data_IF_631672880028
#
_entry.id   IF_631672880028
#
_cell.length_a   1.000
_cell.length_b   1.000
_cell.length_c   1.000
_cell.angle_alpha   90.00
_cell.angle_beta   90.00
_cell.angle_gamma   90.00
#
_symmetry.space_group_name_H-M   'P 1'
#
loop_
_entity.id
_entity.type
_entity.pdbx_description
1 polymer ?
#
# COMPACT_ATOMS: atom_id res chain seq x y z
N UNK A 1 -10.76 -8.33 -16.13
CA UNK A 1 -10.60 -9.01 -14.70
C UNK A 1 -10.84 -7.52 -13.60
N UNK A 2 -11.13 -7.99 -12.27
CA UNK A 2 -11.85 -7.34 -10.81
C UNK A 2 -10.44 -7.40 -9.90
N UNK A 3 -10.10 -6.36 -9.86
CA UNK A 3 -8.83 -6.31 -8.87
C UNK A 3 -9.65 -5.51 -7.54
N UNK A 4 -9.33 -6.14 -6.16
CA UNK A 4 -9.96 -5.61 -4.94
C UNK A 4 -9.06 -4.64 -4.53
N UNK A 5 -8.88 -3.66 -3.88
CA UNK A 5 -8.36 -2.40 -2.97
C UNK A 5 -8.66 -2.80 -1.90
N UNK A 6 -7.97 -2.92 -1.21
CA UNK A 6 -8.13 -2.79 0.68
C UNK A 6 -7.75 -1.55 1.33
N UNK A 7 -8.17 -0.31 1.88
CA UNK A 7 -7.50 0.06 2.24
C UNK A 7 -7.42 -0.07 3.97
N UNK A 8 -6.57 -0.51 4.54
CA UNK A 8 -7.06 -0.84 5.79
C UNK A 8 -7.50 -0.50 7.18
N UNK A 9 -7.34 1.12 6.81
CA UNK A 9 -7.94 1.99 7.76
C UNK A 9 -9.67 1.99 7.46
N UNK A 10 -10.20 2.92 8.36
CA UNK A 10 -11.72 2.89 8.32
C UNK A 10 -11.98 4.42 7.98
N UNK A 11 -11.26 4.71 7.29
CA UNK A 11 -11.30 6.07 6.87
C UNK A 11 -12.28 6.20 5.12
N UNK A 12 -13.07 6.22 4.96
CA UNK A 12 -14.01 6.09 3.72
C UNK A 12 -13.54 7.22 2.68
N UNK A 13 -13.20 8.24 2.92
CA UNK A 13 -12.95 9.82 2.24
C UNK A 13 -11.71 8.84 1.36
N UNK A 14 -10.69 8.17 2.43
CA UNK A 14 -9.40 7.91 2.16
C UNK A 14 -9.41 6.66 0.65
N UNK A 15 -10.38 5.79 0.92
CA UNK A 15 -11.15 4.58 0.02
C UNK A 15 -11.48 5.06 -0.71
N UNK A 16 -12.05 6.34 -1.04
CA UNK A 16 -12.95 7.01 -2.24
C UNK A 16 -11.75 7.39 -3.20
N UNK A 17 -10.94 8.52 -2.46
CA UNK A 17 -9.44 8.52 -3.06
C UNK A 17 -8.68 7.97 -3.51
N UNK A 18 -8.58 6.15 -2.83
CA UNK A 18 -7.65 5.51 -3.47
C UNK A 18 -8.22 4.72 -4.74
N UNK A 19 -9.58 4.53 -5.27
CA UNK A 19 -10.78 3.79 -5.44
C UNK A 19 -10.56 4.92 -7.29
N UNK A 20 -10.28 5.96 -6.73
CA UNK A 20 -10.27 6.93 -8.40
C UNK A 20 -9.15 7.12 -8.78
N UNK A 21 -8.16 6.83 -7.58
CA UNK A 21 -6.88 6.98 -8.29
C UNK A 21 -6.75 5.45 -9.24
N UNK A 22 -6.77 4.56 -8.39
CA UNK A 22 -6.76 2.79 -9.05
C UNK A 22 -7.29 3.37 -10.32
N UNK A 23 -8.67 3.66 -10.36
CA UNK A 23 -9.81 3.58 -11.63
C UNK A 23 -8.72 4.37 -12.83
N UNK A 24 -8.47 5.56 -13.24
CA UNK A 24 -7.99 6.63 -13.30
C UNK A 24 -6.69 5.82 -14.20
N UNK A 25 -6.05 4.85 -13.41
CA UNK A 25 -4.88 3.77 -13.92
C UNK A 25 -4.98 2.23 -14.76
N UNK A 26 -6.24 1.90 -13.99
CA UNK A 26 -6.97 0.47 -14.75
C UNK A 26 -6.95 0.51 -15.95
N UNK A 27 -6.42 -1.01 -16.77
CA UNK A 27 -6.46 -1.08 -17.87
C UNK A 27 -8.10 -1.01 -18.17
N UNK A 28 -8.50 -1.14 -19.66
CA UNK A 28 -9.70 -1.49 -20.55
C UNK A 28 -10.04 -2.79 -20.19
N UNK A 29 -10.77 -3.09 -19.58
CA UNK A 29 -11.46 -4.52 -19.17
C UNK A 29 -11.00 -4.85 -17.83
N UNK A 30 -10.01 -3.95 -17.13
CA UNK A 30 -10.09 -4.22 -15.75
C UNK A 30 -10.92 -3.36 -14.60
N UNK A 31 -12.23 -4.06 -14.25
CA UNK A 31 -12.84 -3.80 -13.03
C UNK A 31 -12.10 -3.19 -11.35
N UNK A 32 -12.03 -2.33 -11.34
CA UNK A 32 -11.15 -1.97 -9.89
C UNK A 32 -12.22 -1.69 -8.67
N UNK A 33 -12.10 -1.78 -7.34
CA UNK A 33 -13.27 -1.54 -6.51
C UNK A 33 -11.83 -1.13 -5.09
N UNK A 34 -12.70 -0.24 -4.54
CA UNK A 34 -11.44 -0.33 -3.20
C UNK A 34 -12.77 -0.40 -1.73
N UNK A 35 -12.56 -1.18 -0.87
CA UNK A 35 -12.45 -1.32 -0.06
C UNK A 35 -12.51 -1.08 1.79
N UNK A 36 -12.73 -0.15 2.53
CA UNK A 36 -12.54 -0.46 4.03
C UNK A 36 -13.07 -1.77 4.76
N UNK A 37 -12.54 -2.70 5.92
CA UNK A 37 -13.00 -2.74 6.62
C UNK A 37 -14.08 -2.45 7.46
N UNK A 38 -14.70 -3.23 8.10
CA UNK A 38 -16.08 -2.23 9.31
C UNK A 38 -15.20 -2.25 10.84
N UNK A 39 -14.37 -3.00 10.47
CA UNK A 39 -12.89 -3.09 12.28
C UNK A 39 -11.72 -2.59 11.82
N UNK A 40 -11.58 -2.18 12.79
CA UNK A 40 -9.67 -1.44 12.66
C UNK A 40 -9.48 -0.05 13.40
N UNK A 41 -8.65 0.32 13.11
CA UNK A 41 -8.33 1.99 13.38
C UNK A 41 -8.67 2.88 11.99
N UNK A 42 -8.97 4.16 12.08
CA UNK A 42 -9.31 5.87 11.34
C UNK A 42 -8.00 5.88 10.36
N UNK A 43 -6.92 5.49 11.71
CA UNK A 43 -5.74 5.96 10.69
C UNK A 43 -4.40 4.88 11.09
N UNK A 44 -3.57 4.60 10.11
CA UNK A 44 -2.35 3.57 10.13
C UNK A 44 -1.05 4.43 10.66
N UNK A 45 -0.59 4.76 12.21
CA UNK A 45 0.89 5.63 11.96
C UNK A 45 1.98 4.49 12.72
N UNK A 46 1.50 3.56 13.80
CA UNK A 46 2.32 2.77 14.41
C UNK A 46 2.20 1.36 14.40
N UNK A 47 2.69 0.80 15.59
CA UNK A 47 3.08 -0.94 15.02
C UNK A 47 1.53 -1.37 15.53
N UNK A 48 0.81 -0.64 16.48
CA UNK A 48 -0.22 -1.12 17.22
C UNK A 48 -1.52 -0.78 16.33
N UNK A 49 -1.83 0.16 15.20
CA UNK A 49 -2.50 0.48 14.02
C UNK A 49 -2.85 -0.71 13.16
N UNK A 50 -1.11 -1.15 12.82
CA UNK A 50 -1.00 -1.83 12.08
C UNK A 50 -1.58 -2.89 12.17
N UNK A 51 -0.93 -3.29 13.19
CA UNK A 51 -1.32 -5.16 14.16
C UNK A 51 -2.90 -5.10 13.78
N UNK A 52 -3.34 -3.71 14.65
CA UNK A 52 -4.60 -4.35 14.54
C UNK A 52 -6.05 -3.91 13.32
N UNK A 53 -4.65 -3.90 12.34
CA UNK A 53 -5.76 -3.53 10.30
C UNK A 53 -5.94 -5.06 10.00
N UNK A 54 -5.05 -5.43 10.27
CA UNK A 54 -4.59 -6.65 9.54
C UNK A 54 -5.83 -7.62 9.88
N UNK A 55 -6.77 -8.01 10.81
CA UNK A 55 -7.76 -8.61 11.02
C UNK A 55 -8.57 -8.51 10.06
N UNK A 56 -8.66 -7.05 9.61
CA UNK A 56 -9.98 -6.28 8.86
C UNK A 56 -9.54 -6.97 7.26
N UNK A 57 -8.23 -6.51 6.93
CA UNK A 57 -7.53 -6.66 5.60
C UNK A 57 -7.73 -8.40 5.50
N UNK A 58 -7.43 -9.55 6.25
CA UNK A 58 -8.36 -10.66 6.06
C UNK A 58 -9.35 -10.34 5.77
N UNK A 59 -10.30 -10.26 6.29
CA UNK A 59 -11.65 -10.03 6.36
C UNK A 59 -12.05 -9.86 5.02
N UNK A 60 -11.45 -8.42 4.53
CA UNK A 60 -11.93 -7.98 2.74
C UNK A 60 -11.13 -9.16 2.23
N UNK A 61 -10.09 -9.86 1.66
CA UNK A 61 -9.21 -11.02 1.53
C UNK A 61 -10.68 -11.96 0.87
N UNK A 62 -11.07 -12.63 2.45
CA UNK A 62 -12.15 -13.85 2.02
C UNK A 62 -13.20 -13.62 1.23
N UNK A 63 -13.88 -11.86 2.02
CA UNK A 63 -15.08 -11.33 0.99
C UNK A 63 -14.53 -11.44 -0.20
N UNK A 64 -13.48 -10.80 -0.75
CA UNK A 64 -13.26 -10.76 -2.31
C UNK A 64 -13.25 -11.71 -2.88
N UNK A 65 -12.30 -12.86 -2.49
CA UNK A 65 -13.02 -14.56 -3.12
C UNK A 65 -14.37 -15.34 -3.29
N UNK A 66 -14.97 -14.76 -2.00
CA UNK A 66 -16.35 -14.91 -2.55
C UNK A 66 -16.92 -13.81 -3.46
N UNK A 67 -16.66 -12.72 -4.07
CA UNK A 67 -17.12 -11.70 -4.77
C UNK A 67 -16.64 -12.17 -6.33
N UNK A 68 -15.42 -12.60 -6.05
CA UNK A 68 -14.52 -13.45 -7.13
C UNK A 68 -13.67 -12.21 -7.98
N UNK A 69 -13.00 -11.54 -6.96
CA UNK A 69 -11.46 -10.69 -7.23
C UNK A 69 -10.76 -11.56 -8.24
N UNK A 70 -10.19 -11.28 -8.56
CA UNK A 70 -9.08 -12.03 -9.41
C UNK A 70 -7.41 -11.67 -8.81
N UNK A 71 -7.77 -10.41 -8.26
CA UNK A 71 -6.58 -10.20 -7.23
C UNK A 71 -6.66 -9.46 -6.40
N UNK A 72 -6.00 -8.76 -5.16
CA UNK A 72 -5.86 -7.83 -4.37
C UNK A 72 -4.55 -6.90 -4.26
N UNK A 73 -5.42 -5.67 -3.57
CA UNK A 73 -4.14 -4.69 -3.46
C UNK A 73 -4.47 -4.48 -2.07
N UNK A 74 -3.54 -4.30 -1.17
CA UNK A 74 -3.22 -3.46 0.20
C UNK A 74 -2.77 -2.11 0.05
N UNK A 75 -3.64 -1.27 0.12
CA UNK A 75 -3.47 -0.21 -0.36
C UNK A 75 -3.39 1.09 1.09
N UNK A 76 -2.02 0.26 2.14
CA UNK A 76 -1.10 1.34 2.96
C UNK A 76 -0.26 0.95 2.70
N UNK A 77 1.21 1.96 3.09
CA UNK A 77 2.64 2.02 2.57
C UNK A 77 3.50 1.12 3.85
N UNK A 78 2.66 0.44 4.68
CA UNK A 78 3.29 -0.28 5.95
C UNK A 78 2.96 -2.00 5.41
N UNK A 79 1.79 -1.75 4.37
CA UNK A 79 1.60 -3.30 3.54
C UNK A 79 1.12 -4.52 4.74
N UNK A 80 0.31 -3.61 6.02
CA UNK A 80 -0.01 -4.27 7.19
C UNK A 80 -0.79 -5.77 6.28
N UNK A 81 -0.11 -6.89 7.37
CA UNK A 81 -0.83 -8.35 6.89
C UNK A 81 -0.52 -8.84 5.35
N UNK A 82 0.50 -8.04 4.61
CA UNK A 82 0.87 -8.88 2.99
C UNK A 82 0.96 -10.17 3.18
N UNK A 83 2.17 -10.40 4.22
CA UNK A 83 2.46 -11.66 4.04
C UNK A 83 1.08 -12.84 4.78
N UNK A 84 0.59 -12.67 5.35
CA UNK A 84 -1.06 -13.68 6.19
C UNK A 84 -2.17 -13.42 4.85
N UNK A 85 -1.92 -12.61 4.35
CA UNK A 85 -3.09 -12.29 3.24
C UNK A 85 -2.59 -13.59 2.07
N UNK A 86 -1.60 -13.37 1.81
CA UNK A 86 -0.91 -14.34 0.79
C UNK A 86 -1.06 -15.76 1.06
N UNK A 87 -1.02 -16.24 2.22
CA UNK A 87 -1.61 -17.40 3.50
C UNK A 87 -2.79 -17.73 3.16
N UNK A 88 -3.45 -17.05 2.96
CA UNK A 88 -5.15 -17.32 3.16
C UNK A 88 -5.72 -17.49 1.21
N UNK A 89 -5.39 -17.00 0.54
CA UNK A 89 -5.42 -16.57 -0.90
C UNK A 89 -4.72 -17.38 -2.15
N UNK A 90 -5.06 -17.75 -2.75
CA UNK A 90 -4.02 -17.96 -3.90
C UNK A 90 -4.21 -17.40 -5.12
N UNK A 91 -5.01 -16.30 -4.86
CA UNK A 91 -4.70 -14.85 -5.81
C UNK A 91 -3.58 -14.25 -5.50
N UNK A 92 -3.42 -13.21 -6.53
CA UNK A 92 -2.10 -12.37 -6.05
C UNK A 92 -2.25 -11.45 -5.40
N UNK A 93 -1.57 -10.98 -4.10
CA UNK A 93 -1.62 -9.99 -3.59
C UNK A 93 -0.51 -9.35 -3.72
N UNK A 94 -0.79 -7.86 -3.69
CA UNK A 94 0.40 -6.58 -3.83
C UNK A 94 0.29 -5.66 -2.76
N UNK A 95 1.23 -5.27 -2.30
CA UNK A 95 1.06 -4.37 -1.20
C UNK A 95 1.65 -2.76 -2.04
N UNK A 96 0.79 -1.83 -2.06
CA UNK A 96 1.85 -0.80 -2.33
C UNK A 96 3.09 -0.18 -1.93
N UNK A 97 3.53 -0.57 -1.21
CA UNK A 97 4.71 -0.18 -0.56
C UNK A 97 5.79 -1.09 -1.34
N UNK A 98 5.61 -2.27 -1.41
CA UNK A 98 6.49 -3.33 -2.07
C UNK A 98 6.71 -3.04 -4.06
N UNK A 99 5.19 -2.61 -4.05
CA UNK A 99 5.11 -2.36 -5.69
C UNK A 99 5.98 -1.01 -5.58
N UNK A 100 5.90 0.06 -4.94
CA UNK A 100 6.63 0.96 -4.99
C UNK A 100 7.83 0.87 -5.14
N UNK A 101 8.91 0.18 -4.10
CA UNK A 101 9.65 -0.30 -3.90
C UNK A 101 10.55 -0.48 -5.17
N UNK A 102 9.73 -1.70 -5.96
CA UNK A 102 9.99 -2.50 -6.92
C UNK A 102 10.09 -1.81 -8.04
N UNK A 103 8.76 -0.80 -8.37
CA UNK A 103 9.07 0.38 -9.53
C UNK A 103 10.11 1.04 -9.36
N UNK A 104 10.56 1.97 -8.27
CA UNK A 104 11.27 3.19 -8.19
C UNK A 104 12.54 2.24 -8.16
N UNK A 105 13.17 1.42 -8.27
CA UNK A 105 14.20 0.39 -8.63
C UNK A 105 14.27 0.38 -10.03
N UNK A 106 13.84 0.25 -10.76
CA UNK A 106 13.47 -0.18 -12.89
C UNK A 106 13.52 1.59 -13.22
N UNK A 107 13.38 2.57 -12.32
CA UNK A 107 13.44 3.54 -13.19
C UNK A 107 14.36 4.81 -12.95
N UNK A 108 15.04 4.55 -11.57
CA UNK A 108 15.88 5.64 -11.10
C UNK A 108 16.99 4.69 -9.87
N UNK A 109 18.28 4.73 -10.04
CA UNK A 109 19.57 4.28 -9.39
C UNK A 109 19.22 4.55 -7.76
N UNK A 110 18.25 5.45 -7.58
CA UNK A 110 18.11 5.91 -5.72
C UNK A 110 16.63 6.65 -5.51
N UNK A 111 16.32 6.11 -4.51
CA UNK A 111 15.12 7.21 -4.39
C UNK A 111 15.03 7.32 -2.86
N UNK A 112 13.81 8.16 -2.01
CA UNK A 112 14.02 8.66 -0.77
C UNK A 112 12.38 8.41 -0.56
N UNK A 113 11.95 7.71 0.74
CA UNK A 113 10.37 7.84 0.71
C UNK A 113 9.74 8.89 2.01
N UNK A 114 8.75 9.59 1.44
CA UNK A 114 8.15 10.75 2.38
C UNK A 114 6.88 10.05 2.88
N UNK A 115 6.97 10.27 4.25
CA UNK A 115 5.85 9.39 5.21
C UNK A 115 5.56 10.57 5.94
N UNK A 116 4.80 10.45 6.59
CA UNK A 116 3.65 11.23 7.59
C UNK A 116 4.43 11.44 9.14
N UNK A 117 4.55 10.64 10.44
CA UNK A 117 4.92 10.92 11.53
C UNK A 117 6.31 10.27 11.38
N UNK A 118 7.16 10.73 12.42
CA UNK A 118 8.60 10.20 12.88
C UNK A 118 8.83 9.19 13.07
N UNK A 119 7.35 8.79 14.14
CA UNK A 119 7.14 7.61 14.27
C UNK A 119 7.68 6.28 13.68
N UNK A 120 6.74 7.19 12.21
CA UNK A 120 6.21 5.92 11.36
C UNK A 120 7.91 5.60 10.37
N UNK A 121 8.76 6.22 10.31
CA UNK A 121 9.79 6.02 9.86
C UNK A 121 10.58 5.03 10.12
N UNK A 122 10.52 4.20 11.33
CA UNK A 122 11.21 2.93 11.37
C UNK A 122 10.39 1.77 10.90
N UNK A 123 9.31 1.87 10.75
CA UNK A 123 8.50 0.79 10.35
C UNK A 123 8.88 1.05 8.99
N UNK A 124 8.72 2.19 8.40
CA UNK A 124 9.23 2.04 6.80
C UNK A 124 10.89 1.86 6.48
N UNK A 125 11.88 1.78 7.44
CA UNK A 125 12.95 1.49 7.35
C UNK A 125 13.33 -0.42 7.68
N UNK A 126 12.14 -0.52 8.43
CA UNK A 126 12.09 -2.33 7.99
C UNK A 126 11.55 -2.71 6.36
N UNK A 127 10.29 -2.01 6.36
CA UNK A 127 10.06 -2.33 5.12
C UNK A 127 10.67 -2.38 3.84
N UNK A 128 11.62 -1.18 3.69
CA UNK A 128 12.77 -1.01 3.16
C UNK A 128 13.82 -2.00 3.01
N UNK A 129 14.32 -2.44 4.32
CA UNK A 129 15.34 -3.56 4.54
C UNK A 129 14.41 -4.92 3.92
N UNK A 130 13.20 -5.46 4.28
CA UNK A 130 12.45 -6.76 4.03
C UNK A 130 12.22 -6.84 2.87
N UNK A 131 11.92 -5.47 1.62
CA UNK A 131 11.74 -5.59 0.52
C UNK A 131 13.45 -5.62 -0.54
N UNK A 132 14.44 -5.61 0.20
CA UNK A 132 15.79 -5.80 -0.26
C UNK A 132 15.79 -4.21 -1.55
N UNK A 133 15.53 -3.08 -0.36
CA UNK A 133 15.48 -1.71 -1.14
C UNK A 133 16.19 -0.89 -0.43
N UNK A 134 16.80 -1.35 0.78
CA UNK A 134 18.20 -0.59 1.32
C UNK A 134 19.25 -0.37 0.84
N UNK A 135 19.93 -0.54 -0.10
CA UNK A 135 21.09 -0.26 -1.22
C UNK A 135 20.33 0.82 -2.11
N UNK A 136 18.98 1.03 -2.41
CA UNK A 136 18.44 2.01 -3.18
C UNK A 136 17.97 3.07 -2.32
N UNK A 137 17.64 3.41 -1.18
CA UNK A 137 16.66 3.84 -0.04
C UNK A 137 17.85 5.33 0.34
N UNK A 138 17.52 6.41 -0.45
CA UNK A 138 18.77 7.65 0.25
C UNK A 138 18.33 7.59 1.53
N UNK A 139 16.82 8.49 1.86
CA UNK A 139 16.29 8.89 3.09
C UNK A 139 15.03 8.04 3.04
N UNK A 140 14.74 8.33 4.41
CA UNK A 140 13.15 8.32 4.86
C UNK A 140 13.13 9.34 5.55
N UNK A 141 12.38 10.55 4.91
CA UNK A 141 11.90 11.55 5.53
C UNK A 141 10.16 11.96 6.29
N UNK A 142 9.76 12.25 7.12
CA UNK A 142 8.89 12.72 7.67
C UNK A 142 8.13 13.95 7.55
N UNK A 143 6.58 14.67 7.40
CA UNK A 143 6.52 15.25 7.08
C UNK A 143 6.09 15.93 8.55
N UNK A 144 5.74 15.12 9.67
CA UNK A 144 5.50 15.62 11.39
C UNK A 144 3.88 15.69 11.27
N UNK A 145 2.91 15.68 10.13
CA UNK A 145 1.80 15.52 9.96
C UNK A 145 1.05 13.91 10.47
N UNK A 146 0.12 13.89 10.95
CA UNK A 146 -0.82 12.96 10.80
C UNK A 146 -1.13 12.73 9.63
N UNK A 147 -1.69 11.19 9.83
CA UNK A 147 -2.20 10.94 8.35
C UNK A 147 -3.74 11.95 8.31
N UNK A 148 -4.53 11.93 9.33
CA UNK A 148 -5.84 12.38 8.94
C UNK A 148 -5.55 14.50 9.33
N UNK A 149 -4.37 14.95 9.19
CA UNK A 149 -4.06 16.62 9.31
C UNK A 149 -4.22 16.77 7.66
N UNK A 150 -3.20 15.89 7.13
CA UNK A 150 -4.03 16.07 5.31
C UNK A 150 -4.91 16.00 4.28
N UNK A 151 -6.16 15.34 5.15
CA UNK A 151 -7.52 15.52 5.02
C UNK A 151 -8.22 17.10 5.57
N UNK A 152 -7.62 17.06 6.40
CA UNK A 152 -8.35 18.65 7.24
C UNK A 152 -7.45 19.63 6.64
N UNK A 153 -6.54 20.07 6.05
CA UNK A 153 -5.71 21.03 5.18
C UNK A 153 -4.89 20.00 3.93
N UNK A 154 -5.64 20.45 3.23
CA UNK A 154 -5.05 20.03 2.01
C UNK A 154 -3.71 21.53 1.65
N UNK A 155 -3.62 22.08 1.50
CA UNK A 155 -2.60 22.83 1.17
C UNK A 155 -1.43 22.94 2.12
N UNK A 156 -1.68 22.70 3.21
CA UNK A 156 -0.56 22.41 4.93
C UNK A 156 -0.06 20.94 4.10
N UNK A 157 -0.58 20.31 3.85
CA UNK A 157 -0.22 19.08 3.91
C UNK A 157 0.67 19.05 2.89
N UNK A 158 0.08 19.40 1.45
CA UNK A 158 1.10 19.45 0.02
C UNK A 158 2.02 20.14 0.11
N UNK A 159 1.94 21.58 1.05
CA UNK A 159 3.47 21.99 1.61
C UNK A 159 5.06 21.61 2.12
N UNK A 160 3.98 20.84 3.14
CA UNK A 160 5.23 19.78 4.24
C UNK A 160 5.13 18.66 3.44
N UNK A 161 4.84 17.99 2.07
CA UNK A 161 5.00 16.76 1.55
C UNK A 161 6.36 17.94 0.20
N UNK A 162 5.82 19.07 -0.06
CA UNK A 162 7.11 19.73 -1.16
C UNK A 162 8.16 19.68 -0.34
N UNK A 163 8.50 20.40 0.76
CA UNK A 163 9.23 20.62 1.54
C UNK A 163 10.29 19.37 1.94
N UNK A 164 9.50 18.43 2.18
CA UNK A 164 10.44 17.17 2.36
C UNK A 164 10.96 16.60 1.17
N UNK A 165 10.11 16.48 0.50
CA UNK A 165 10.56 15.81 -0.54
C UNK A 165 11.48 16.45 -1.79
N UNK A 166 11.32 17.88 -1.70
CA UNK A 166 13.03 18.84 -1.93
C UNK A 166 13.94 18.09 -1.31
N UNK A 167 13.98 18.33 0.04
CA UNK A 167 15.22 18.32 0.78
C UNK A 167 15.99 17.04 0.17
N UNK A 168 14.80 16.17 0.49
CA UNK A 168 15.18 14.89 -0.03
C UNK A 168 16.04 14.64 -1.93
N UNK A 169 15.80 15.34 -2.60
CA UNK A 169 16.40 15.40 -3.87
C UNK A 169 17.50 16.45 -3.78
N UNK A 170 17.66 17.27 -3.31
CA UNK A 170 18.50 18.42 -2.94
C UNK A 170 19.90 17.57 -2.09
N UNK A 171 19.39 17.43 -1.17
CA UNK A 171 20.14 17.22 0.17
C UNK A 171 20.75 15.91 0.11
N UNK A 172 19.56 14.80 0.26
CA UNK A 172 20.12 13.41 0.37
C UNK A 172 20.43 12.77 -1.29
N UNK A 173 19.69 13.20 -2.50
CA UNK A 173 20.34 12.84 -3.53
C UNK A 173 19.68 11.62 -4.21
N UNK A 174 17.87 11.68 -3.92
CA UNK A 174 16.88 10.99 -4.72
C UNK A 174 16.78 11.66 -6.37
N UNK A 175 16.58 9.88 -6.71
CA UNK A 175 16.09 10.60 -8.05
C UNK A 175 14.75 9.76 -7.82
N UNK A 176 14.06 9.31 -7.39
CA UNK A 176 12.98 8.89 -7.30
C UNK A 176 12.49 9.29 -6.54
N UNK A 177 10.86 9.85 -5.75
CA UNK A 177 10.17 9.91 -4.67
C UNK A 177 9.16 9.08 -4.56
N UNK A 178 9.33 8.44 -3.05
CA UNK A 178 8.00 7.31 -3.02
C UNK A 178 7.17 8.15 -1.60
N UNK A 179 5.52 8.24 -1.78
CA UNK A 179 4.77 8.92 -0.96
C UNK A 179 4.33 7.59 -0.30
N UNK A 180 4.81 7.87 0.76
CA UNK A 180 4.84 6.82 1.95
C UNK A 180 3.33 6.43 2.88
N UNK A 181 2.53 7.25 2.14
CA UNK A 181 0.96 7.34 2.47
C UNK A 181 -0.25 7.01 1.60
N UNK A 182 -1.11 6.23 1.45
CA UNK A 182 -1.95 6.16 0.42
C UNK A 182 -3.09 7.18 -0.15
N UNK A 183 -3.29 7.98 1.35
CA UNK A 183 -3.77 9.28 1.54
C UNK A 183 -2.76 10.48 0.54
N UNK A 184 -1.78 9.95 0.04
CA UNK A 184 -1.25 11.40 -0.60
C UNK A 184 -1.54 11.12 -2.27
N UNK A 185 -1.89 10.11 -2.70
CA UNK A 185 -2.11 10.00 -4.23
C UNK A 185 -2.64 11.10 -4.75
N UNK A 186 -3.12 12.18 -4.20
CA UNK A 186 -4.07 13.11 -5.09
C UNK A 186 -2.99 14.51 -5.58
N UNK A 187 -1.62 14.30 -4.49
CA UNK A 187 -0.49 14.80 -4.63
C UNK A 187 0.35 14.58 -5.52
N UNK A 188 0.87 13.83 -6.00
CA UNK A 188 1.46 13.27 -6.89
C UNK A 188 1.85 14.13 -8.74
N UNK A 189 0.15 14.36 -8.66
CA UNK A 189 0.62 15.49 -10.23
C UNK A 189 1.46 17.02 -9.63
N UNK A 190 1.28 17.24 -8.66
CA UNK A 190 1.61 18.72 -8.46
C UNK A 190 3.10 18.46 -7.79
N UNK A 191 3.29 17.63 -6.84
CA UNK A 191 4.77 17.04 -6.52
C UNK A 191 5.63 16.53 -7.56
N UNK A 192 5.27 15.28 -8.71
CA UNK A 192 6.06 15.75 -10.05
C UNK A 192 6.15 17.44 -10.95
N UNK A 193 5.58 18.04 -10.54
CA UNK A 193 5.94 19.40 -11.89
C UNK A 193 7.01 20.53 -11.05
N UNK A 194 6.28 19.95 -9.56
CA UNK A 194 7.68 20.86 -8.48
C UNK A 194 9.07 20.01 -8.28
N UNK A 195 9.15 19.33 -8.42
CA UNK A 195 10.33 18.51 -7.83
C UNK A 195 11.18 18.09 -9.33
N UNK A 196 10.74 17.69 -10.36
CA UNK A 196 11.30 17.14 -11.56
C UNK A 196 12.07 15.92 -11.42
N UNK A 197 11.65 15.45 -10.92
CA UNK A 197 12.10 13.90 -10.79
C UNK A 197 10.61 13.26 -10.56
N UNK A 198 10.88 11.40 -10.93
CA UNK A 198 9.35 10.31 -10.66
C UNK A 198 9.04 10.86 -9.49
N UNK A 199 7.60 10.81 -9.29
CA UNK A 199 6.98 10.59 -8.25
C UNK A 199 5.62 9.73 -8.07
N UNK A 200 5.63 8.76 -7.04
CA UNK A 200 5.05 6.99 -7.14
C UNK A 200 4.38 7.48 -5.65
N UNK A 201 2.76 6.72 -5.62
CA UNK A 201 1.75 6.50 -4.96
C UNK A 201 1.87 5.26 -4.24
N UNK A 202 2.12 4.37 -4.96
CA UNK A 202 2.55 2.83 -5.08
C UNK A 202 1.14 2.44 -4.90
N UNK A 203 0.01 2.94 -5.14
CA UNK A 203 -1.41 2.39 -5.78
C UNK A 203 -1.44 2.09 -7.39
N UNK A 204 -0.96 3.14 -7.74
CA UNK A 204 -0.42 3.20 -9.35
C UNK A 204 0.21 1.42 -9.99
N UNK A 205 1.54 1.24 -9.24
CA UNK A 205 1.70 0.41 -9.71
C UNK A 205 1.75 -0.94 -9.13
N UNK A 206 0.54 -0.67 -8.07
CA UNK A 206 0.02 -2.26 -7.53
C UNK A 206 -0.55 -2.45 -7.97
N UNK A 207 -1.44 -1.92 -8.84
CA UNK A 207 -2.53 -1.81 -9.84
C UNK A 207 -2.15 -2.60 -10.91
N UNK A 208 -0.98 -1.94 -11.68
CA UNK A 208 -0.65 -3.07 -12.68
C UNK A 208 0.74 -3.93 -12.71
N UNK A 209 1.04 -4.04 -11.55
CA UNK A 209 1.80 -5.83 -10.85
C UNK A 209 0.11 -6.53 -10.82
N UNK A 210 -0.57 -6.55 -10.06
CA UNK A 210 -1.68 -7.19 -9.87
C UNK A 210 -2.36 -7.43 -11.60
N UNK A 211 -2.72 -6.88 -12.41
CA UNK A 211 -3.04 -6.38 -13.87
C UNK A 211 -1.89 -7.75 -14.38
N UNK A 212 -0.78 -7.61 -14.30
CA UNK A 212 0.45 -8.41 -15.11
C UNK A 212 0.48 -9.62 -14.45
N UNK A 213 0.26 -10.03 -12.86
CA UNK A 213 0.16 -11.19 -12.68
C UNK A 213 -0.84 -11.58 -12.87
N UNK A 214 -2.37 -11.42 -13.18
CA UNK A 214 -3.66 -11.76 -13.29
C UNK A 214 -3.20 -12.19 -15.18
N UNK A 215 -2.68 -10.98 -15.71
CA UNK A 215 -2.57 -11.60 -17.26
C UNK A 215 -1.08 -12.72 -17.61
N UNK A 216 -0.46 -13.14 -16.70
CA UNK A 216 0.35 -14.38 -17.01
C UNK A 216 -0.08 -15.69 -16.42
N UNK A 217 -1.30 -15.65 -15.99
CA UNK A 217 -1.82 -16.71 -14.84
C UNK A 217 -1.32 -17.28 -13.99
N UNK A 218 0.05 -16.20 -13.24
CA UNK A 218 0.23 -16.58 -12.13
C UNK A 218 -0.50 -15.91 -10.62
N UNK A 219 -0.18 -17.52 -9.85
CA UNK A 219 -0.74 -17.34 -8.61
C UNK A 219 0.33 -17.44 -7.48
N UNK A 220 0.11 -16.81 -6.39
CA UNK A 220 0.72 -17.23 -4.95
C UNK A 220 0.77 -18.28 -4.64
N UNK A 221 2.33 -18.81 -4.70
CA UNK A 221 2.58 -19.97 -4.21
C UNK A 221 2.15 -20.70 -2.82
N UNK A 222 1.37 -21.87 -2.96
CA UNK A 222 0.91 -22.42 -1.75
C UNK A 222 1.83 -23.59 -1.55
N UNK A 223 3.26 -23.33 -1.87
CA UNK A 223 3.75 -24.06 -0.98
C UNK A 223 5.02 -23.78 0.12
N UNK A 224 4.98 -24.98 0.84
CA UNK A 224 5.65 -23.92 2.46
C UNK A 224 5.26 -22.35 2.93
N UNK A 225 5.93 -21.49 2.96
CA UNK A 225 5.96 -20.63 3.93
C UNK A 225 4.14 -19.71 3.28
N UNK A 226 3.94 -19.60 2.19
CA UNK A 226 2.44 -19.33 2.00
C UNK A 226 1.30 -20.41 1.41
N UNK A 227 1.67 -21.59 2.13
CA UNK A 227 0.50 -22.70 1.89
C UNK A 227 -0.54 -22.19 3.01
N UNK A 228 -1.43 -22.74 2.49
CA UNK A 228 -2.80 -22.31 3.36
C UNK A 228 -2.58 -22.74 5.01
N UNK A 229 -3.37 -21.75 5.81
CA UNK A 229 -2.91 -22.10 6.96
C UNK A 229 -3.63 -23.56 7.33
N UNK A 230 -2.59 -24.34 8.49
CA UNK A 230 -3.26 -25.50 8.88
C UNK A 230 -5.00 -25.67 9.49
N UNK A 231 -5.79 -26.78 9.52
CA UNK A 231 -7.19 -26.09 10.64
C UNK A 231 -7.26 -26.54 11.59
N UNK A 232 -7.58 -24.97 12.32
CA UNK A 232 -7.53 -24.74 13.78
C UNK A 232 -9.00 -24.31 13.95
N UNK A 233 -9.18 -24.15 15.54
CA UNK A 233 -10.26 -23.76 16.10
C UNK A 233 -9.58 -21.78 15.95
N UNK A 234 -10.29 -20.74 15.67
CA UNK A 234 -9.93 -19.82 15.80
C UNK A 234 -10.87 -18.93 16.59
N UNK A 235 -10.70 -18.65 18.19
CA UNK A 235 -11.51 -18.34 19.02
C UNK A 235 -11.73 -16.57 18.75
N UNK A 236 -12.79 -16.01 18.47
CA UNK A 236 -12.73 -14.49 18.15
C UNK A 236 -12.49 -14.02 17.14
N UNK A 237 -12.43 -14.54 15.98
CA UNK A 237 -11.61 -14.94 14.84
C UNK A 237 -12.39 -15.48 13.78
N UNK A 238 -13.64 -15.92 14.06
CA UNK A 238 -14.51 -16.82 12.62
C UNK A 238 -14.80 -15.89 12.01
N UNK A 239 -14.35 -14.71 11.22
CA UNK A 239 -14.48 -14.19 9.96
C UNK A 239 -13.65 -13.21 9.66
N UNK A 240 -12.38 -13.86 9.39
CA UNK A 240 -10.85 -13.97 9.33
C UNK A 240 -10.51 -14.86 8.76
N UNK A 241 -11.15 -16.41 9.03
CA UNK A 241 -10.39 -17.51 8.21
C UNK A 241 -11.23 -18.05 7.17
N UNK A 242 -10.74 -18.59 6.21
CA UNK A 242 -11.39 -19.22 5.01
C UNK A 242 -11.71 -20.35 5.62
N UNK A 243 -13.07 -20.78 5.01
CA UNK A 243 -13.91 -21.42 6.00
C UNK A 243 -13.37 -22.71 4.57
N UNK A 244 -14.20 -24.24 5.47
CA UNK A 244 -13.11 -25.26 4.48
C UNK A 244 -13.90 -25.19 3.03
N UNK A 245 -12.66 -25.32 1.91
CA UNK A 245 -12.51 -25.56 1.10
C UNK A 245 -13.10 -26.97 0.37
#
# INVERSE_FOLDING_TARGET
MKIKLINPNTTLSMTESIENCAKKYASEGTTVYAVSPNIGVNSIECYVDEYLAVPGVLQEIVKGEEEGADAFVIACFGDPGLQAAREITDKPVVGIAEAAMATAKMIAPYFSIVSVLDRSVKITEDLVKGYGAKDFCRSIRSTGLSVLDFGADIEKGLEALKKQSMIAVKEDGAECILLGCAGFVDFVEDLKKSLGVPVLDGVMPAVKFAEALVNMNLKTSKVNTWGFPEEKEYVGYDLVCPKKR
#
